data_IF_554944662195
#
_entry.id   IF_554944662195
#
_cell.length_a   1.000
_cell.length_b   1.000
_cell.length_c   1.000
_cell.angle_alpha   90.00
_cell.angle_beta   90.00
_cell.angle_gamma   90.00
#
_symmetry.space_group_name_H-M   'P 1'
#
loop_
_entity.id
_entity.type
_entity.pdbx_description
1 polymer ?
#
# COMPACT_ATOMS: atom_id res chain seq x y z
N UNK A 1 15.20 8.43 7.74
CA UNK A 1 16.06 7.15 7.70
C UNK A 1 15.26 6.21 6.18
N UNK A 2 15.40 5.30 6.06
CA UNK A 2 14.98 4.51 4.65
C UNK A 2 15.76 2.81 5.29
N UNK A 3 14.83 2.13 5.23
CA UNK A 3 14.57 0.93 5.68
C UNK A 3 14.45 -0.01 4.32
N UNK A 4 15.18 -1.16 4.13
CA UNK A 4 14.75 -1.82 2.64
C UNK A 4 15.26 -3.30 2.92
N UNK A 5 14.72 -4.40 3.26
CA UNK A 5 14.89 -5.92 3.90
C UNK A 5 14.24 -7.15 3.25
N UNK A 6 14.84 -7.79 2.59
CA UNK A 6 14.52 -8.97 1.94
C UNK A 6 14.75 -8.94 0.23
N UNK A 7 13.86 -9.54 -0.41
CA UNK A 7 14.93 -9.85 -1.78
C UNK A 7 14.05 -8.77 -2.76
N UNK A 8 14.38 -8.50 -3.40
CA UNK A 8 14.34 -7.17 -4.46
C UNK A 8 13.07 -5.80 -3.91
N UNK A 9 13.86 -5.50 -3.14
CA UNK A 9 13.38 -4.64 -1.78
C UNK A 9 13.80 -3.34 -2.84
N UNK A 10 12.98 -1.67 -2.48
CA UNK A 10 13.34 -1.07 -2.97
C UNK A 10 12.57 0.37 -1.61
N UNK A 11 13.10 1.01 -0.83
CA UNK A 11 12.89 1.78 0.27
C UNK A 11 13.45 3.21 -0.67
N UNK A 12 12.52 4.29 -0.88
CA UNK A 12 13.46 5.44 -1.43
C UNK A 12 12.10 6.79 -0.73
N UNK A 13 13.05 7.72 -0.32
CA UNK A 13 12.24 8.68 0.70
C UNK A 13 12.66 8.87 1.62
N UNK A 14 11.64 9.86 2.45
CA UNK A 14 12.35 10.39 4.16
C UNK A 14 11.46 9.14 4.87
N UNK A 15 11.95 8.36 5.80
CA UNK A 15 10.90 7.22 6.48
C UNK A 15 10.25 6.26 6.24
N UNK A 16 10.87 5.62 4.84
CA UNK A 16 10.65 4.62 3.63
C UNK A 16 10.73 3.41 4.24
N UNK A 17 9.74 2.40 4.74
CA UNK A 17 10.22 1.00 5.22
C UNK A 17 9.66 0.36 3.68
N UNK A 18 10.39 -0.66 3.29
CA UNK A 18 10.09 -1.73 2.55
C UNK A 18 10.89 -3.21 2.73
N UNK A 19 9.69 -3.79 3.16
CA UNK A 19 10.05 -5.31 3.82
C UNK A 19 9.14 -6.41 3.08
N UNK A 20 9.98 -7.50 2.56
CA UNK A 20 10.13 -8.85 2.31
C UNK A 20 10.32 -9.24 0.83
N UNK A 21 9.66 -9.69 0.02
CA UNK A 21 9.70 -10.17 -1.85
C UNK A 21 8.82 -9.03 -2.51
N UNK A 22 10.04 -8.15 -3.31
CA UNK A 22 9.56 -7.64 -4.82
C UNK A 22 8.32 -6.71 -3.65
N UNK A 23 9.18 -5.71 -2.80
CA UNK A 23 8.85 -4.72 -2.02
C UNK A 23 8.95 -3.39 -1.85
N UNK A 24 7.92 -2.55 -2.51
CA UNK A 24 8.51 -1.16 -2.87
C UNK A 24 7.71 -0.19 -1.77
N UNK A 25 8.06 0.68 -1.44
CA UNK A 25 8.25 1.74 -0.78
C UNK A 25 8.79 3.37 -1.51
N UNK A 26 8.00 4.16 -1.79
CA UNK A 26 8.61 5.10 -2.10
C UNK A 26 7.41 6.65 -1.69
N UNK A 27 8.65 7.56 -1.37
CA UNK A 27 7.99 8.54 -0.74
C UNK A 27 8.04 8.89 0.66
N UNK A 28 7.57 9.73 0.88
CA UNK A 28 7.20 10.54 2.72
C UNK A 28 6.48 9.50 3.69
N UNK A 29 6.94 8.82 4.68
CA UNK A 29 6.37 7.91 5.29
C UNK A 29 5.77 6.47 4.62
N UNK A 30 6.05 6.39 3.40
CA UNK A 30 5.87 5.15 3.23
C UNK A 30 6.09 4.09 3.56
N UNK A 31 5.47 2.50 3.95
CA UNK A 31 5.54 1.59 4.45
C UNK A 31 5.12 0.11 3.18
N UNK A 32 5.81 -0.24 2.96
CA UNK A 32 5.56 -1.06 2.15
C UNK A 32 5.81 -2.66 2.59
N UNK A 33 5.32 -3.80 3.49
CA UNK A 33 5.56 -4.96 3.83
C UNK A 33 4.67 -6.15 3.50
N UNK A 34 5.17 -7.33 2.88
CA UNK A 34 4.78 -8.43 1.98
C UNK A 34 5.32 -9.11 1.49
N UNK A 35 4.98 -10.32 1.22
CA UNK A 35 5.80 -11.53 1.16
C UNK A 35 5.78 -11.89 -0.68
N UNK A 36 5.12 -11.42 -1.51
CA UNK A 36 5.63 -11.77 -3.08
C UNK A 36 5.20 -10.31 -3.73
N UNK A 37 4.04 -8.92 -3.61
CA UNK A 37 4.46 -8.01 -4.46
C UNK A 37 3.65 -6.60 -3.56
N UNK A 38 4.63 -6.42 -2.65
CA UNK A 38 3.64 -5.14 -2.03
C UNK A 38 4.34 -3.72 -2.49
N UNK A 39 3.66 -2.62 -2.68
CA UNK A 39 4.05 -1.45 -3.04
C UNK A 39 3.23 -0.51 -2.48
N UNK A 40 3.72 0.78 -2.27
CA UNK A 40 3.38 1.90 -1.07
C UNK A 40 3.85 3.09 -2.33
N UNK A 41 3.32 3.78 -2.54
CA UNK A 41 3.92 5.21 -3.48
C UNK A 41 3.22 6.52 -3.15
N UNK A 42 3.94 7.42 -2.81
CA UNK A 42 3.68 8.96 -2.16
C UNK A 42 3.44 9.23 -1.04
N UNK A 43 2.69 9.84 0.16
CA UNK A 43 2.87 10.65 1.11
C UNK A 43 2.16 9.96 2.00
N UNK A 44 2.99 9.48 2.95
CA UNK A 44 1.72 7.99 4.00
C UNK A 44 1.34 6.97 3.63
N UNK A 45 1.89 6.76 2.33
CA UNK A 45 1.13 5.25 1.73
C UNK A 45 1.80 4.14 2.81
N UNK A 46 0.48 3.15 2.79
CA UNK A 46 0.80 1.99 3.32
C UNK A 46 0.30 0.78 3.28
N UNK A 47 0.92 0.17 2.22
CA UNK A 47 0.83 -1.78 2.08
C UNK A 47 1.20 -2.89 2.70
N UNK A 48 0.24 -3.51 3.58
CA UNK A 48 0.54 -4.94 3.84
C UNK A 48 -0.10 -5.66 3.62
N UNK A 49 0.55 -6.95 2.77
CA UNK A 49 0.46 -8.21 2.92
C UNK A 49 0.88 -8.96 2.13
N UNK A 50 0.36 -10.37 1.91
CA UNK A 50 1.15 -11.75 1.64
C UNK A 50 0.85 -11.44 -0.08
N UNK A 51 0.39 -11.37 -0.43
CA UNK A 51 0.40 -11.30 -1.98
C UNK A 51 0.12 -10.15 -2.47
N UNK A 52 -0.51 -9.20 -3.33
CA UNK A 52 -0.40 -8.47 -4.66
C UNK A 52 -1.39 -7.23 -3.62
N UNK A 53 -0.70 -6.21 -3.17
CA UNK A 53 -0.70 -5.18 -1.79
C UNK A 53 -0.32 -4.06 -2.56
N UNK A 54 -1.46 -2.95 -3.28
CA UNK A 54 -0.75 -1.82 -3.38
C UNK A 54 -1.92 -0.35 -2.90
N UNK A 55 -0.42 0.66 -2.55
CA UNK A 55 -1.15 1.55 -1.90
C UNK A 55 -0.19 2.80 -2.71
N UNK A 56 -1.01 3.64 -2.96
CA UNK A 56 -0.37 4.66 -3.79
C UNK A 56 -1.44 6.10 -3.87
N UNK A 57 -0.75 6.78 -3.10
CA UNK A 57 -1.59 8.46 -2.22
C UNK A 57 -0.71 9.38 -1.84
N UNK A 58 -1.26 10.82 -1.21
CA UNK A 58 -0.85 11.56 -0.63
C UNK A 58 -1.36 12.04 0.35
N UNK A 59 -2.00 11.41 0.73
CA UNK A 59 -2.50 11.27 2.21
C UNK A 59 -3.24 10.07 2.62
N UNK A 60 -2.51 9.00 3.79
CA UNK A 60 -3.50 8.31 4.30
C UNK A 60 -4.36 7.51 3.14
N UNK A 61 -3.23 6.47 2.47
CA UNK A 61 -3.98 5.64 1.63
C UNK A 61 -3.61 3.77 2.66
N UNK A 62 -4.00 3.25 2.91
CA UNK A 62 -4.03 1.75 3.07
C UNK A 62 -4.64 0.64 2.59
N UNK A 63 -3.78 -0.29 1.78
CA UNK A 63 -4.11 -1.32 1.46
C UNK A 63 -3.45 -2.75 2.24
N UNK A 64 -4.53 -3.10 2.81
CA UNK A 64 -4.65 -4.60 3.94
C UNK A 64 -4.77 -6.18 3.12
N UNK A 65 -3.84 -6.65 3.37
CA UNK A 65 -4.39 -8.19 2.71
C UNK A 65 -4.01 -8.33 1.52
N UNK A 66 -4.91 -9.46 1.01
CA UNK A 66 -4.55 -9.87 -0.34
C UNK A 66 -5.33 -9.30 -1.63
N UNK A 67 -4.73 -9.37 -2.39
CA UNK A 67 -5.25 -8.49 -3.54
C UNK A 67 -5.78 -7.24 -3.43
N UNK A 68 -5.46 -6.49 -2.87
CA UNK A 68 -5.95 -5.08 -2.34
C UNK A 68 -4.82 -3.99 -3.43
N UNK A 69 -5.98 -2.96 -3.28
CA UNK A 69 -5.41 -2.20 -4.02
C UNK A 69 -6.05 -0.72 -3.39
N UNK A 70 -5.46 0.49 -3.10
CA UNK A 70 -6.11 1.57 -2.75
C UNK A 70 -5.31 2.93 -3.07
N UNK A 71 -6.04 3.22 -4.16
CA UNK A 71 -5.65 4.54 -4.80
C UNK A 71 -5.82 5.94 -4.67
N UNK A 72 -5.96 6.70 -3.94
CA UNK A 72 -6.04 8.23 -3.82
C UNK A 72 -5.63 9.26 -3.26
N UNK A 73 -6.15 10.18 -3.40
CA UNK A 73 -5.29 11.90 -2.32
C UNK A 73 -5.58 11.89 -0.90
N UNK A 74 -6.70 11.42 -0.75
CA UNK A 74 -6.73 11.01 0.79
C UNK A 74 -7.80 10.42 0.90
N UNK A 75 -7.40 9.57 2.50
CA UNK A 75 -8.21 8.90 3.27
C UNK A 75 -8.39 7.65 2.58
N UNK A 76 -7.76 6.83 1.95
CA UNK A 76 -8.41 5.91 0.93
C UNK A 76 -7.71 4.63 1.61
N UNK A 77 -9.08 3.52 1.78
CA UNK A 77 -8.71 2.43 2.42
C UNK A 77 -9.31 1.29 2.22
N UNK A 78 -8.54 -0.14 1.70
CA UNK A 78 -8.51 -1.13 0.93
C UNK A 78 -7.98 -1.89 2.12
N UNK A 79 -9.37 -2.92 2.71
CA UNK A 79 -8.96 -4.12 4.11
C UNK A 79 -9.60 -5.15 3.00
N UNK A 80 -9.25 -6.32 2.61
CA UNK A 80 -9.95 -7.68 2.39
C UNK A 80 -9.00 -8.41 1.45
N UNK A 81 -9.51 -9.48 0.96
CA UNK A 81 -9.44 -10.29 -0.41
C UNK A 81 -10.06 -9.97 -1.43
N UNK A 82 -9.19 -9.63 -2.36
CA UNK A 82 -10.12 -9.00 -3.57
C UNK A 82 -10.93 -7.38 -3.24
N UNK A 83 -10.14 -6.86 -2.63
CA UNK A 83 -10.61 -5.20 -2.50
C UNK A 83 -9.75 -4.11 -3.25
N UNK A 84 -10.91 -3.45 -3.32
CA UNK A 84 -10.49 -1.91 -4.49
C UNK A 84 -10.86 -0.76 -4.18
N UNK A 85 -10.27 0.31 -3.21
CA UNK A 85 -10.64 1.90 -3.19
C UNK A 85 -9.87 2.80 -4.05
N UNK A 86 -10.67 3.13 -4.65
CA UNK A 86 -10.33 4.54 -5.70
C UNK A 86 -10.99 6.09 -5.33
N UNK A 87 -10.32 6.62 -5.21
CA UNK A 87 -10.32 8.06 -5.19
C UNK A 87 -10.30 9.18 -4.08
N UNK A 88 -11.32 9.55 -3.27
CA UNK A 88 -11.18 10.75 -2.01
C UNK A 88 -11.88 10.67 -1.26
N UNK A 89 -11.76 9.87 0.04
CA UNK A 89 -12.37 9.41 0.98
C UNK A 89 -13.19 8.16 1.00
N UNK A 90 -12.57 7.37 0.19
CA UNK A 90 -12.83 6.28 -0.40
C UNK A 90 -12.59 4.65 0.85
N UNK A 91 -13.86 3.64 0.99
CA UNK A 91 -13.21 3.05 2.16
C UNK A 91 -13.82 1.24 0.81
N UNK A 92 -13.10 0.56 1.17
CA UNK A 92 -13.42 -0.47 0.54
C UNK A 92 -13.10 -1.96 1.82
N UNK A 93 -14.26 -2.06 2.27
CA UNK A 93 -13.87 -3.39 3.33
C UNK A 93 -14.49 -4.88 3.32
N UNK A 94 -13.82 -6.23 3.09
CA UNK A 94 -14.40 -6.96 3.07
C UNK A 94 -14.09 -8.20 1.74
N UNK A 95 -14.57 -8.83 1.48
CA UNK A 95 -14.29 -10.20 0.53
C UNK A 95 -15.11 -9.74 -1.12
N UNK A 96 -13.98 -9.28 -2.14
CA UNK A 96 -15.12 -8.67 -3.19
C UNK A 96 -16.05 -7.07 -3.10
N UNK A 97 -14.64 -6.28 -2.53
CA UNK A 97 -15.23 -5.68 -2.26
C UNK A 97 -14.74 -4.17 -2.88
N UNK A 98 -15.33 -3.20 -3.62
CA UNK A 98 -14.99 -2.09 -4.42
C UNK A 98 -16.06 -1.15 -4.24
N UNK A 99 -14.70 -0.08 -3.95
CA UNK A 99 -15.01 1.65 -3.80
C UNK A 99 -14.80 2.48 -4.50
N UNK A 100 -15.11 3.45 -5.19
CA UNK A 100 -14.99 4.03 -6.16
C UNK A 100 -15.75 5.76 -6.03
N UNK A 101 -15.13 6.21 -5.05
CA UNK A 101 -15.59 8.42 -5.30
C UNK A 101 -14.40 9.26 -4.85
#
# INVERSE_FOLDING_TARGET
>A
WTVAIGTWTVAIGTWSVAIGTWSVAIGKWSVAIGTWWSVAIGTWPVAIGTWWTVAIGTWWTVAIRTWTVAIGTWWTVAIGTWTVAIGTWSVAIGTWSVAIG
#
